data_IF_693789587086
#
_entry.id   IF_693789587086
#
_cell.length_a   1.000
_cell.length_b   1.000
_cell.length_c   1.000
_cell.angle_alpha   90.00
_cell.angle_beta   90.00
_cell.angle_gamma   90.00
#
_symmetry.space_group_name_H-M   'P 1'
#
loop_
_entity.id
_entity.type
_entity.pdbx_description
1 polymer ?
#
# COMPACT_ATOMS: atom_id res chain seq x y z
N UNK A 1 13.47 -0.31 -14.69
CA UNK A 1 12.43 0.14 -15.86
C UNK A 1 13.01 -0.52 -17.38
N UNK A 2 14.14 -0.18 -17.41
CA UNK A 2 14.81 -0.33 -19.38
C UNK A 2 14.32 -1.74 -19.68
N UNK A 3 14.88 -2.83 -18.93
CA UNK A 3 14.58 -4.12 -19.63
C UNK A 3 13.44 -4.64 -20.00
N UNK A 4 12.45 -4.22 -19.13
CA UNK A 4 10.97 -4.38 -19.57
C UNK A 4 9.97 -3.60 -20.52
N UNK A 5 11.21 -2.50 -20.70
CA UNK A 5 10.15 -1.17 -21.57
C UNK A 5 11.21 -2.09 -23.28
N UNK A 6 12.64 -1.97 -23.08
CA UNK A 6 13.07 -2.83 -24.09
C UNK A 6 12.48 -3.58 -24.76
N UNK A 7 12.56 -4.62 -24.05
CA UNK A 7 11.68 -6.56 -24.57
C UNK A 7 10.13 -5.74 -25.34
N UNK A 8 9.48 -4.93 -24.84
CA UNK A 8 8.68 -4.57 -25.62
C UNK A 8 9.03 -4.09 -26.77
N UNK A 9 9.92 -3.07 -26.48
CA UNK A 9 10.13 -2.43 -27.90
C UNK A 9 10.15 -3.22 -28.94
N UNK A 10 11.19 -4.25 -28.69
CA UNK A 10 11.89 -5.42 -29.69
C UNK A 10 10.56 -6.44 -30.16
N UNK A 11 9.26 -5.85 -29.69
CA UNK A 11 7.98 -7.05 -30.11
C UNK A 11 7.79 -7.82 -29.24
N UNK A 12 8.83 -7.94 -28.25
CA UNK A 12 8.35 -9.91 -27.32
C UNK A 12 7.89 -9.51 -26.55
N UNK A 13 6.82 -10.40 -26.22
CA UNK A 13 5.96 -10.39 -25.27
C UNK A 13 6.50 -11.48 -24.44
N UNK A 14 7.18 -12.48 -24.14
CA UNK A 14 7.77 -12.96 -23.05
C UNK A 14 8.78 -12.59 -22.89
N UNK A 15 8.88 -12.01 -21.38
CA UNK A 15 10.05 -11.63 -20.69
C UNK A 15 11.01 -11.98 -19.97
N UNK A 16 12.45 -12.33 -20.15
CA UNK A 16 12.55 -13.42 -19.04
C UNK A 16 13.64 -12.33 -17.92
N UNK A 17 13.96 -12.80 -16.77
CA UNK A 17 14.27 -12.74 -15.64
C UNK A 17 15.36 -12.19 -16.11
N UNK A 18 16.28 -11.01 -15.44
CA UNK A 18 17.31 -9.94 -15.94
C UNK A 18 18.41 -10.78 -15.08
N UNK A 19 18.42 -11.78 -14.13
CA UNK A 19 19.39 -12.70 -13.65
C UNK A 19 20.14 -13.49 -14.36
N UNK A 20 21.25 -13.80 -14.62
CA UNK A 20 21.79 -14.64 -15.77
C UNK A 20 21.59 -16.33 -15.55
N UNK A 21 21.37 -16.33 -13.94
CA UNK A 21 21.75 -17.79 -13.49
C UNK A 21 19.92 -18.12 -13.45
N UNK A 22 19.07 -17.31 -13.67
CA UNK A 22 17.57 -17.33 -13.82
C UNK A 22 16.55 -17.58 -14.68
N UNK A 23 16.80 -19.08 -15.59
CA UNK A 23 16.02 -19.47 -16.86
C UNK A 23 14.37 -18.24 -16.74
N UNK A 24 13.30 -18.19 -15.87
CA UNK A 24 11.84 -18.11 -15.27
C UNK A 24 11.88 -16.78 -16.07
N UNK A 25 10.84 -16.81 -16.26
CA UNK A 25 10.17 -15.75 -16.78
C UNK A 25 9.29 -14.84 -16.23
N UNK A 26 9.08 -13.80 -16.50
CA UNK A 26 8.12 -12.87 -15.89
C UNK A 26 6.48 -13.36 -16.09
N UNK A 27 5.77 -13.18 -14.62
CA UNK A 27 4.37 -13.52 -15.02
C UNK A 27 3.54 -11.96 -15.84
N UNK A 28 2.58 -12.35 -16.46
CA UNK A 28 1.58 -11.02 -17.25
C UNK A 28 1.32 -10.41 -15.52
N UNK A 29 1.01 -10.63 -14.35
CA UNK A 29 0.65 -9.92 -13.88
C UNK A 29 1.53 -9.30 -13.04
N UNK A 30 2.55 -9.28 -13.02
CA UNK A 30 4.09 -8.76 -13.07
C UNK A 30 4.12 -7.72 -13.52
N UNK A 31 4.26 -8.38 -14.80
CA UNK A 31 4.26 -7.33 -15.68
C UNK A 31 3.26 -5.96 -16.22
N UNK A 32 2.26 -6.39 -16.01
CA UNK A 32 1.08 -5.70 -16.06
C UNK A 32 1.41 -4.45 -14.47
N UNK A 33 1.51 -4.90 -13.67
CA UNK A 33 1.60 -4.52 -11.99
C UNK A 33 2.82 -3.29 -12.25
N UNK A 34 3.67 -3.79 -12.87
CA UNK A 34 4.53 -3.29 -12.92
C UNK A 34 4.68 -1.59 -14.04
N UNK A 35 4.01 -1.79 -15.08
CA UNK A 35 3.53 -0.75 -16.09
C UNK A 35 2.20 -0.05 -15.77
N UNK A 36 1.73 0.21 -14.07
CA UNK A 36 0.65 0.26 -13.92
C UNK A 36 0.69 2.03 -13.92
N UNK A 37 1.57 2.48 -14.02
CA UNK A 37 1.44 3.79 -14.05
C UNK A 37 1.88 4.71 -15.85
N UNK A 38 2.23 3.89 -16.42
CA UNK A 38 2.82 3.91 -17.76
C UNK A 38 1.94 3.31 -18.61
N UNK A 39 1.14 4.13 -19.39
CA UNK A 39 -0.61 4.12 -19.95
C UNK A 39 0.01 3.65 -21.17
N UNK A 40 1.40 4.06 -21.84
CA UNK A 40 1.83 4.12 -23.18
C UNK A 40 2.40 2.25 -23.57
N UNK A 41 3.23 2.10 -22.65
CA UNK A 41 3.75 0.46 -22.25
C UNK A 41 3.05 -0.40 -22.10
N UNK A 42 1.57 -0.27 -21.19
CA UNK A 42 1.14 -1.04 -20.90
C UNK A 42 -0.07 -1.16 -22.01
N UNK A 43 -0.60 -0.07 -22.75
CA UNK A 43 -0.92 -0.25 -24.44
C UNK A 43 -0.25 -1.16 -25.19
N UNK A 44 0.68 -1.10 -25.04
CA UNK A 44 1.82 -1.93 -26.33
C UNK A 44 1.85 -3.07 -26.01
N UNK A 45 1.70 -3.56 -25.11
CA UNK A 45 2.35 -4.47 -24.04
C UNK A 45 0.87 -5.20 -24.64
N UNK A 46 -0.17 -4.81 -24.40
CA UNK A 46 -1.73 -5.35 -24.62
C UNK A 46 -2.26 -5.63 -26.31
N UNK A 47 -1.76 -4.60 -26.98
CA UNK A 47 -1.58 -4.98 -28.17
C UNK A 47 -0.37 -6.21 -28.73
N UNK A 48 0.42 -6.14 -28.40
CA UNK A 48 1.58 -7.45 -28.75
C UNK A 48 1.14 -8.78 -28.15
N UNK A 49 0.17 -8.72 -26.90
CA UNK A 49 -0.63 -10.18 -26.33
C UNK A 49 -1.94 -10.22 -27.48
N UNK A 50 -2.49 -9.73 -27.85
CA UNK A 50 -4.06 -9.30 -28.45
C UNK A 50 -3.53 -9.74 -29.97
N UNK A 51 -2.27 -9.54 -30.55
CA UNK A 51 -1.74 -9.92 -31.96
C UNK A 51 -1.11 -11.27 -31.89
N UNK A 52 -0.54 -11.46 -30.83
CA UNK A 52 0.21 -13.51 -30.56
C UNK A 52 -1.30 -14.09 -30.68
N UNK A 53 -2.25 -13.84 -30.25
CA UNK A 53 -4.01 -14.43 -29.94
C UNK A 53 -4.51 -14.75 -30.99
N UNK A 54 -4.55 -13.97 -31.96
CA UNK A 54 -5.37 -13.66 -33.26
C UNK A 54 -5.66 -14.94 -33.63
N UNK A 55 -4.45 -15.63 -33.84
CA UNK A 55 -4.30 -17.06 -34.40
C UNK A 55 -4.94 -18.23 -33.75
N UNK A 56 -6.41 -18.28 -34.57
CA UNK A 56 -6.93 -19.81 -33.89
C UNK A 56 -6.04 -20.88 -33.73
N UNK A 57 -4.88 -21.21 -34.30
CA UNK A 57 -4.54 -22.32 -34.15
C UNK A 57 -3.03 -21.81 -33.02
N UNK A 58 -2.62 -20.71 -32.64
CA UNK A 58 -1.62 -20.52 -31.81
C UNK A 58 -2.03 -19.25 -30.89
N UNK A 59 -1.51 -19.88 -29.50
CA UNK A 59 -1.90 -19.31 -28.42
C UNK A 59 -1.39 -18.55 -27.22
N UNK A 60 -1.13 -17.92 -26.62
CA UNK A 60 0.43 -17.64 -25.59
C UNK A 60 -0.76 -17.39 -24.49
N UNK A 61 0.16 -18.25 -23.50
CA UNK A 61 0.40 -18.78 -22.33
C UNK A 61 -0.66 -17.73 -21.27
N UNK A 62 -1.53 -18.10 -20.17
CA UNK A 62 -1.47 -17.21 -19.57
C UNK A 62 -1.31 -16.19 -18.11
N UNK A 63 -0.08 -17.31 -17.96
CA UNK A 63 1.25 -16.70 -16.72
C UNK A 63 2.15 -16.63 -17.73
N UNK A 64 3.01 -17.32 -18.21
CA UNK A 64 4.48 -16.77 -18.67
C UNK A 64 4.36 -16.25 -20.10
N UNK A 65 3.30 -16.15 -20.64
CA UNK A 65 3.34 -15.76 -22.28
C UNK A 65 4.11 -16.41 -23.37
N UNK A 66 4.40 -17.82 -23.14
CA UNK A 66 4.87 -18.47 -23.55
C UNK A 66 4.34 -18.86 -24.80
N UNK A 67 4.26 -18.80 -26.30
CA UNK A 67 3.45 -19.22 -27.35
C UNK A 67 3.52 -20.63 -27.75
N UNK A 68 2.15 -20.82 -27.70
CA UNK A 68 1.78 -22.53 -28.03
C UNK A 68 0.92 -22.53 -30.01
N UNK A 69 2.07 -23.09 -30.45
CA UNK A 69 1.13 -23.39 -31.64
C UNK A 69 0.76 -24.91 -31.79
N UNK A 70 -0.15 -25.42 -32.27
CA UNK A 70 -1.27 -26.70 -32.78
C UNK A 70 -0.11 -26.97 -33.70
N UNK A 71 0.83 -26.47 -34.67
CA UNK A 71 1.61 -27.10 -35.74
C UNK A 71 3.19 -27.36 -35.19
N UNK A 72 3.15 -27.15 -33.94
CA UNK A 72 4.71 -27.57 -33.77
C UNK A 72 4.89 -28.38 -32.25
N UNK A 73 3.56 -28.61 -31.81
CA UNK A 73 3.47 -29.86 -30.45
C UNK A 73 2.88 -30.68 -30.73
N UNK A 74 2.58 -32.04 -31.13
CA UNK A 74 1.82 -32.83 -30.47
C UNK A 74 2.15 -32.62 -28.78
N UNK A 75 0.27 -32.03 -28.46
CA UNK A 75 0.29 -32.09 -27.26
C UNK A 75 0.35 -33.16 -26.35
N UNK A 76 0.91 -33.42 -25.41
CA UNK A 76 0.79 -34.10 -23.85
C UNK A 76 -0.92 -33.85 -24.17
N UNK A 77 -1.70 -34.43 -24.79
CA UNK A 77 -3.07 -34.64 -24.50
C UNK A 77 -2.92 -35.38 -23.23
N UNK A 78 -3.49 -34.91 -21.81
CA UNK A 78 -3.60 -35.66 -20.66
C UNK A 78 -5.28 -36.22 -21.38
N UNK A 79 -4.96 -37.05 -22.27
CA UNK A 79 -6.12 -37.99 -22.12
C UNK A 79 -6.51 -38.88 -21.55
N UNK A 80 -7.51 -38.74 -20.42
CA UNK A 80 -7.78 -39.73 -19.01
C UNK A 80 -8.27 -40.84 -20.05
N UNK A 81 -7.53 -41.88 -20.71
CA UNK A 81 -8.18 -43.36 -20.56
C UNK A 81 -9.45 -43.43 -20.90
N UNK A 82 -9.93 -43.55 -22.30
CA UNK A 82 -10.70 -44.66 -22.33
C UNK A 82 -10.19 -45.60 -23.43
N UNK A 83 -10.09 -47.38 -22.82
CA UNK A 83 -9.89 -48.76 -23.52
C UNK A 83 -10.32 -48.47 -24.27
N UNK A 84 -10.55 -48.12 -25.70
CA UNK A 84 -9.94 -49.03 -26.73
C UNK A 84 -10.35 -48.31 -28.38
N UNK A 85 -9.34 -48.22 -28.73
CA UNK A 85 -9.41 -49.21 -30.41
C UNK A 85 -9.87 -48.13 -31.20
N UNK A 86 -9.34 -47.47 -31.59
CA UNK A 86 -8.56 -47.65 -33.61
C UNK A 86 -8.36 -46.44 -33.77
N UNK A 87 -7.15 -46.04 -34.72
CA UNK A 87 -6.21 -45.19 -35.94
C UNK A 87 -7.91 -44.24 -36.54
N UNK A 88 -7.80 -42.84 -35.98
CA UNK A 88 -8.46 -42.10 -36.88
C UNK A 88 -8.28 -40.83 -35.98
N UNK A 89 -6.19 -40.12 -36.04
CA UNK A 89 -6.61 -39.20 -35.32
C UNK A 89 -7.15 -37.86 -36.22
N UNK A 90 -8.20 -37.94 -36.19
CA UNK A 90 -9.09 -36.66 -36.68
C UNK A 90 -8.35 -35.33 -36.17
N UNK A 91 -7.23 -34.73 -37.67
CA UNK A 91 -6.78 -33.67 -37.09
C UNK A 91 -6.99 -32.35 -36.71
N UNK A 92 -8.80 -32.50 -36.78
CA UNK A 92 -9.77 -31.21 -36.74
C UNK A 92 -9.87 -30.66 -35.36
N UNK A 93 -9.63 -31.30 -34.74
CA UNK A 93 -9.96 -31.28 -33.10
C UNK A 93 -9.17 -30.66 -31.69
N UNK A 94 -9.04 -29.33 -31.74
CA UNK A 94 -8.33 -28.16 -30.55
C UNK A 94 -8.16 -28.43 -29.54
N UNK A 95 -7.23 -29.46 -29.02
CA UNK A 95 -7.22 -29.87 -27.97
C UNK A 95 -7.83 -28.61 -26.47
N UNK A 96 -8.39 -29.22 -25.92
CA UNK A 96 -9.29 -28.57 -24.76
C UNK A 96 -8.75 -28.01 -23.49
N UNK A 97 -7.11 -28.56 -23.31
CA UNK A 97 -6.46 -28.50 -22.17
C UNK A 97 -5.29 -28.72 -22.06
N UNK A 98 -4.52 -27.68 -22.13
CA UNK A 98 -3.21 -27.68 -22.12
C UNK A 98 -2.10 -27.48 -20.88
N UNK A 99 -1.32 -27.70 -20.49
CA UNK A 99 -0.14 -27.71 -19.62
C UNK A 99 0.96 -26.97 -20.04
N UNK A 100 1.08 -25.89 -19.72
CA UNK A 100 2.67 -25.24 -20.06
C UNK A 100 4.19 -25.39 -19.09
N UNK A 101 4.53 -25.78 -20.65
CA UNK A 101 5.89 -26.50 -19.82
C UNK A 101 6.85 -25.70 -19.28
N UNK A 102 6.37 -24.31 -18.97
CA UNK A 102 7.60 -23.59 -18.30
C UNK A 102 7.06 -23.19 -17.22
N UNK A 103 5.46 -23.05 -17.10
CA UNK A 103 5.09 -22.61 -15.46
C UNK A 103 3.89 -23.27 -15.04
N UNK A 104 4.30 -24.82 -15.61
CA UNK A 104 3.08 -25.67 -15.54
C UNK A 104 1.75 -25.51 -14.98
N UNK A 105 1.14 -24.77 -15.63
CA UNK A 105 0.07 -23.88 -15.47
C UNK A 105 -0.90 -25.19 -16.36
N UNK A 106 -2.08 -25.07 -16.17
CA UNK A 106 -2.79 -26.04 -16.80
C UNK A 106 -3.89 -25.49 -17.47
N UNK A 107 -4.43 -24.99 -18.45
CA UNK A 107 -5.19 -23.98 -19.15
C UNK A 107 -5.46 -24.44 -19.96
N UNK A 108 -7.21 -23.51 -20.20
CA UNK A 108 -7.89 -24.17 -21.63
C UNK A 108 -7.65 -23.14 -22.55
N UNK A 109 -7.35 -23.89 -24.09
CA UNK A 109 -6.88 -23.58 -25.23
C UNK A 109 -8.23 -22.69 -25.93
N UNK A 110 -8.93 -22.70 -25.93
CA UNK A 110 -10.37 -21.91 -26.53
C UNK A 110 -10.76 -20.63 -25.90
N UNK A 111 -10.28 -20.97 -24.60
CA UNK A 111 -10.70 -19.61 -24.10
C UNK A 111 -9.55 -18.55 -22.99
N UNK A 112 -8.11 -19.18 -23.07
CA UNK A 112 -6.99 -18.79 -22.38
C UNK A 112 -7.58 -18.67 -20.94
N UNK A 113 -8.09 -19.40 -20.27
CA UNK A 113 -8.52 -19.33 -18.82
C UNK A 113 -7.93 -20.32 -18.04
N UNK A 114 -7.65 -20.57 -16.95
CA UNK A 114 -7.38 -21.50 -16.40
C UNK A 114 -8.38 -22.53 -16.28
N UNK A 115 -7.91 -24.02 -16.63
CA UNK A 115 -8.77 -25.28 -16.56
C UNK A 115 -9.80 -24.82 -15.70
N UNK A 116 -11.02 -25.40 -16.05
CA UNK A 116 -12.56 -25.83 -15.94
C UNK A 116 -12.94 -26.81 -16.45
N UNK A 117 -13.59 -27.56 -15.87
CA UNK A 117 -13.82 -29.19 -16.35
C UNK A 117 -15.56 -29.09 -16.40
N UNK A 118 -15.98 -28.38 -15.03
CA UNK A 118 -17.57 -28.11 -14.84
C UNK A 118 -18.25 -27.37 -15.47
N UNK A 119 -17.52 -26.12 -15.82
CA UNK A 119 -17.96 -25.09 -16.85
C UNK A 119 -17.82 -24.93 -17.70
N UNK A 120 -18.62 -24.69 -19.23
CA UNK A 120 -18.25 -24.56 -20.15
C UNK A 120 -17.42 -22.73 -20.51
N UNK A 121 -16.91 -23.17 -21.87
CA UNK A 121 -15.93 -21.61 -21.48
C UNK A 121 -16.89 -20.31 -21.30
N UNK A 122 -17.98 -20.51 -22.55
CA UNK A 122 -19.10 -19.37 -22.17
C UNK A 122 -19.42 -18.90 -20.57
N UNK A 123 -19.83 -20.01 -19.65
CA UNK A 123 -20.48 -19.86 -18.68
C UNK A 123 -19.24 -19.23 -17.48
N UNK A 124 -18.15 -19.92 -17.91
CA UNK A 124 -16.77 -19.42 -16.70
C UNK A 124 -16.40 -17.99 -17.32
N UNK A 125 -16.69 -17.11 -19.17
CA UNK A 125 -16.70 -15.83 -18.82
C UNK A 125 -17.65 -15.42 -18.01
N UNK A 126 -18.55 -15.26 -18.65
CA UNK A 126 -19.56 -15.16 -18.09
C UNK A 126 -19.58 -14.85 -16.48
N UNK A 127 -19.07 -15.63 -15.92
CA UNK A 127 -18.89 -15.93 -14.30
C UNK A 127 -18.04 -14.88 -14.01
N UNK A 128 -16.66 -14.89 -14.74
CA UNK A 128 -15.55 -14.04 -14.13
C UNK A 128 -16.24 -12.54 -14.66
N UNK A 129 -16.69 -12.20 -15.76
CA UNK A 129 -17.80 -11.00 -15.74
C UNK A 129 -18.76 -10.50 -14.52
N UNK A 130 -19.64 -11.75 -14.15
CA UNK A 130 -20.41 -11.38 -12.71
C UNK A 130 -19.63 -10.98 -11.86
N UNK A 131 -18.71 -12.09 -11.39
CA UNK A 131 -17.90 -11.60 -10.20
C UNK A 131 -16.95 -10.49 -10.28
N UNK A 132 -16.65 -9.78 -11.32
CA UNK A 132 -15.99 -8.60 -11.19
C UNK A 132 -17.05 -7.66 -11.23
N UNK A 133 -18.32 -7.35 -12.05
CA UNK A 133 -19.35 -6.59 -11.41
C UNK A 133 -19.60 -6.24 -9.95
N UNK A 134 -20.04 -7.63 -9.45
CA UNK A 134 -20.10 -7.83 -8.06
C UNK A 134 -19.42 -7.18 -7.31
N UNK A 135 -17.87 -7.58 -7.37
CA UNK A 135 -16.88 -6.51 -6.87
C UNK A 135 -16.76 -4.94 -7.07
N UNK A 136 -17.18 -4.65 -7.95
CA UNK A 136 -17.16 -3.40 -8.38
C UNK A 136 -18.12 -2.52 -8.03
N UNK A 137 -19.37 -3.45 -7.83
CA UNK A 137 -21.00 -2.87 -7.45
C UNK A 137 -20.63 -2.05 -6.26
N UNK A 138 -21.12 -0.90 -6.14
CA UNK A 138 -21.16 0.30 -4.75
C UNK A 138 -22.66 -0.12 -4.54
N UNK A 139 -23.03 -1.10 -4.05
CA UNK A 139 -24.37 -0.75 -2.93
C UNK A 139 -24.12 0.17 -1.84
N UNK A 140 -25.04 0.65 -1.47
CA UNK A 140 -25.07 2.28 -0.95
C UNK A 140 -24.38 2.45 0.32
N UNK A 141 -24.04 1.29 1.05
CA UNK A 141 -23.19 0.93 2.02
C UNK A 141 -22.22 -0.03 2.23
N UNK A 142 -22.34 -0.79 1.23
CA UNK A 142 -21.28 -1.86 1.90
C UNK A 142 -20.49 -2.01 0.80
N UNK A 143 -19.33 -1.60 0.04
CA UNK A 143 -18.55 -2.41 -1.31
C UNK A 143 -18.37 -3.74 -0.31
N UNK A 144 -18.68 -4.95 -1.50
CA UNK A 144 -18.47 -6.42 -1.63
C UNK A 144 -16.79 -6.51 -0.86
N UNK A 145 -16.43 -6.18 -1.91
CA UNK A 145 -14.77 -6.27 -1.91
C UNK A 145 -14.27 -4.47 -1.90
N UNK A 146 -12.81 -4.52 -1.52
CA UNK A 146 -12.38 -3.12 -1.61
C UNK A 146 -10.71 -3.51 -2.06
N UNK A 147 -10.38 -2.97 -3.05
CA UNK A 147 -8.90 -3.48 -4.24
C UNK A 147 -7.80 -2.43 -2.56
N UNK A 148 -7.33 -3.33 -2.14
CA UNK A 148 -5.39 -2.81 -1.39
C UNK A 148 -4.97 -1.32 -2.14
N UNK A 149 -4.62 0.05 -1.14
CA UNK A 149 -4.13 0.77 -1.78
C UNK A 149 -2.46 0.19 -2.46
N UNK A 150 -2.50 -0.18 -1.96
CA UNK A 150 -0.70 -0.65 -2.13
C UNK A 150 -0.68 -1.88 -3.13
N UNK A 151 -1.60 -2.99 -3.06
CA UNK A 151 -1.12 -3.89 -4.66
C UNK A 151 -2.14 -3.83 -5.16
N UNK A 152 -3.23 -3.40 -4.93
CA UNK A 152 -4.70 -3.45 -5.33
C UNK A 152 -4.99 -5.18 -5.34
N UNK A 153 -5.38 -5.75 -4.75
CA UNK A 153 -5.71 -7.09 -4.32
C UNK A 153 -7.45 -6.66 -3.92
N UNK A 154 -8.21 -7.67 -4.12
CA UNK A 154 -9.15 -7.45 -3.37
C UNK A 154 -9.47 -7.96 -2.79
N UNK A 155 -10.02 -7.43 -1.27
CA UNK A 155 -10.01 -7.89 -0.13
C UNK A 155 -11.64 -7.40 0.55
N UNK A 156 -12.29 -8.99 0.70
CA UNK A 156 -13.82 -8.63 1.74
C UNK A 156 -13.45 -8.48 3.05
N UNK A 157 -14.50 -7.74 3.76
CA UNK A 157 -14.94 -7.77 5.07
C UNK A 157 -15.74 -8.46 5.35
N UNK A 158 -15.69 -9.43 6.12
CA UNK A 158 -16.87 -10.56 7.14
C UNK A 158 -17.51 -9.46 8.88
N UNK A 159 -17.28 -7.95 8.12
CA UNK A 159 -17.66 -7.47 9.45
C UNK A 159 -16.86 -6.74 10.10
N UNK A 160 -17.33 -6.43 10.92
CA UNK A 160 -16.20 -5.48 12.42
C UNK A 160 -15.33 -4.16 12.27
N UNK A 161 -14.54 -3.92 12.69
CA UNK A 161 -13.92 -2.77 12.22
C UNK A 161 -13.24 -2.47 10.94
N UNK A 162 -13.61 -0.95 10.39
CA UNK A 162 -13.10 -0.61 8.86
C UNK A 162 -11.75 -0.73 8.96
N UNK A 163 -10.63 -0.99 10.25
CA UNK A 163 -9.57 -1.28 9.96
C UNK A 163 -9.02 -2.36 9.60
N UNK A 164 -8.47 -2.23 8.37
CA UNK A 164 -7.99 -3.86 7.82
C UNK A 164 -6.29 -3.88 7.28
N UNK A 165 -5.41 -4.96 7.67
CA UNK A 165 -4.49 -5.49 7.44
C UNK A 165 -4.49 -6.08 6.00
N UNK A 166 -3.82 -5.22 5.10
CA UNK A 166 -4.10 -6.52 3.73
C UNK A 166 -2.78 -7.75 3.78
N UNK A 167 -3.34 -8.93 3.44
CA UNK A 167 -2.52 -10.37 3.76
C UNK A 167 -1.69 -10.30 2.92
N UNK A 168 -1.47 -10.03 1.79
CA UNK A 168 -0.67 -10.15 0.50
C UNK A 168 0.32 -8.90 0.70
N UNK A 169 0.48 -7.63 1.29
CA UNK A 169 1.47 -6.54 1.53
C UNK A 169 1.46 -5.86 2.70
N UNK A 170 1.31 -6.50 4.00
CA UNK A 170 0.64 -6.18 5.33
C UNK A 170 0.51 -4.45 5.57
N UNK A 171 -0.22 -3.70 4.53
CA UNK A 171 -0.41 -2.53 4.75
C UNK A 171 -1.63 -2.59 5.15
N UNK A 172 -1.68 -1.21 6.26
CA UNK A 172 -2.64 -1.20 7.14
C UNK A 172 -3.81 0.26 6.13
N UNK A 173 -4.71 -0.19 5.84
CA UNK A 173 -6.01 0.88 5.31
C UNK A 173 -7.32 0.76 5.61
N UNK A 174 -7.92 1.32 5.25
CA UNK A 174 -9.44 1.97 6.18
C UNK A 174 -10.44 1.52 4.81
N UNK A 175 -11.34 0.23 4.71
CA UNK A 175 -11.98 -0.42 4.34
C UNK A 175 -12.98 0.26 3.61
N UNK A 176 -13.53 1.75 4.23
CA UNK A 176 -14.79 2.55 4.28
C UNK A 176 -13.96 3.29 3.09
N UNK A 177 -12.92 3.75 3.28
CA UNK A 177 -12.51 5.06 2.40
C UNK A 177 -10.81 4.75 0.86
N UNK A 178 -11.15 3.08 1.16
CA UNK A 178 -9.78 3.18 0.94
C UNK A 178 -8.41 3.77 0.70
N UNK A 179 -8.46 4.59 1.76
CA UNK A 179 -6.56 5.25 1.73
C UNK A 179 -6.46 4.55 2.64
N UNK A 180 -4.65 4.49 2.77
CA UNK A 180 -3.74 4.17 3.76
C UNK A 180 -3.89 4.93 5.50
N UNK A 181 -3.71 3.89 6.24
CA UNK A 181 -3.94 4.95 7.63
C UNK A 181 -2.28 5.43 7.64
N UNK A 182 -2.35 6.76 7.77
CA UNK A 182 -0.81 6.93 7.91
C UNK A 182 -0.62 7.93 9.32
N UNK A 183 0.37 7.54 10.16
CA UNK A 183 0.08 8.18 11.33
C UNK A 183 0.96 9.10 11.07
N UNK A 184 0.05 10.65 10.87
CA UNK A 184 0.74 12.03 11.31
C UNK A 184 0.18 12.27 12.13
N UNK A 185 1.41 12.71 13.35
CA UNK A 185 1.23 13.20 14.58
C UNK A 185 0.93 14.54 14.63
N UNK A 186 -0.07 15.20 14.21
CA UNK A 186 -0.80 16.30 14.33
C UNK A 186 -1.89 16.52 13.86
N UNK A 187 -2.71 15.43 12.76
CA UNK A 187 -3.45 15.35 12.25
C UNK A 187 -5.37 14.40 12.38
N UNK A 188 -4.33 13.73 13.88
CA UNK A 188 -5.17 12.74 14.50
C UNK A 188 -5.32 11.09 13.72
N UNK A 189 -6.22 10.24 14.37
CA UNK A 189 -6.35 9.43 13.73
C UNK A 189 -7.27 9.09 12.56
N UNK A 190 -6.69 8.53 11.49
CA UNK A 190 -8.17 8.52 10.83
C UNK A 190 -9.15 8.21 10.50
N UNK A 191 -9.55 7.00 11.85
CA UNK A 191 -10.95 6.33 12.40
C UNK A 191 -11.74 7.94 13.02
N UNK A 192 -11.11 8.65 13.29
CA UNK A 192 -11.94 10.20 14.27
C UNK A 192 -13.18 10.51 13.22
N UNK A 193 -13.75 10.78 14.26
CA UNK A 193 -14.78 11.60 13.23
C UNK A 193 -14.76 13.06 12.48
N UNK A 194 -13.97 13.85 13.88
CA UNK A 194 -13.51 14.96 13.36
C UNK A 194 -12.07 15.43 12.84
N UNK A 195 -11.39 14.10 12.13
CA UNK A 195 -10.45 14.27 11.89
C UNK A 195 -10.09 15.24 11.11
N UNK A 196 -9.09 16.35 10.41
CA UNK A 196 -9.23 17.24 9.20
C UNK A 196 -9.24 15.87 7.74
N UNK A 197 -8.71 15.24 7.92
CA UNK A 197 -7.90 14.07 7.02
C UNK A 197 -8.34 12.76 7.05
N UNK A 198 -9.27 12.50 8.07
CA UNK A 198 -10.01 11.78 8.69
C UNK A 198 -11.02 10.90 7.49
N UNK A 199 -11.90 9.52 7.53
CA UNK A 199 -12.32 8.62 6.71
C UNK A 199 -13.64 9.67 6.12
N UNK A 200 -14.03 9.84 5.05
CA UNK A 200 -15.44 10.40 4.36
C UNK A 200 -16.06 9.77 4.57
N UNK A 201 -16.27 8.62 4.67
CA UNK A 201 -17.88 8.03 4.77
C UNK A 201 -18.19 7.52 6.13
N UNK A 202 -17.33 8.11 7.57
CA UNK A 202 -17.68 8.41 8.74
C UNK A 202 -18.21 9.43 9.23
N UNK A 203 -18.03 10.35 8.45
CA UNK A 203 -18.94 11.89 8.15
C UNK A 203 -19.89 11.83 7.56
N UNK A 204 -21.15 12.12 8.14
CA UNK A 204 -22.28 12.14 7.08
C UNK A 204 -21.82 11.30 5.73
N UNK A 205 -22.39 9.83 5.49
CA UNK A 205 -22.09 9.30 4.41
C UNK A 205 -23.08 10.15 3.29
N UNK A 206 -23.84 10.46 3.77
CA UNK A 206 -25.05 11.02 1.94
C UNK A 206 -24.64 12.43 1.82
N UNK A 207 -24.39 13.19 2.65
CA UNK A 207 -23.87 14.25 2.68
C UNK A 207 -22.64 15.05 2.45
N UNK A 208 -22.21 15.35 1.05
CA UNK A 208 -20.92 15.58 0.97
C UNK A 208 -20.73 17.37 0.95
N UNK A 209 -21.71 18.23 1.13
CA UNK A 209 -21.46 19.29 1.10
C UNK A 209 -20.93 19.11 3.05
N UNK A 210 -22.02 18.92 3.54
CA UNK A 210 -21.65 19.01 5.10
C UNK A 210 -20.50 18.56 5.11
N UNK A 211 -19.86 17.19 4.70
CA UNK A 211 -18.77 16.97 5.41
C UNK A 211 -17.54 17.91 5.16
N UNK A 212 -17.49 18.40 3.85
CA UNK A 212 -16.44 19.45 3.83
C UNK A 212 -16.89 20.67 4.36
N UNK A 213 -17.45 21.14 5.06
CA UNK A 213 -18.01 22.78 5.35
C UNK A 213 -17.27 22.52 6.78
N UNK A 214 -17.99 20.65 7.74
CA UNK A 214 -16.97 20.71 8.98
C UNK A 214 -15.87 20.18 9.22
N UNK A 215 -15.16 19.71 7.86
CA UNK A 215 -13.96 19.71 7.46
C UNK A 215 -13.32 20.97 7.43
N UNK A 216 -13.51 21.77 6.71
CA UNK A 216 -13.11 23.19 6.47
C UNK A 216 -13.09 23.93 7.73
N UNK A 217 -14.05 23.71 8.71
CA UNK A 217 -13.93 24.14 9.77
C UNK A 217 -12.77 24.02 10.92
N UNK A 218 -12.70 22.65 10.85
CA UNK A 218 -11.67 22.05 11.93
C UNK A 218 -10.69 22.71 11.32
N UNK A 219 -10.01 22.48 9.90
CA UNK A 219 -9.01 22.71 9.39
C UNK A 219 -8.53 24.33 9.59
N UNK A 220 -9.41 25.04 9.09
CA UNK A 220 -9.45 26.58 9.89
C UNK A 220 -9.27 26.68 10.91
N UNK A 221 -9.79 26.16 11.88
CA UNK A 221 -9.47 26.43 13.32
C UNK A 221 -8.27 25.95 13.91
N UNK A 222 -7.58 24.72 13.14
CA UNK A 222 -6.00 24.14 13.52
C UNK A 222 -5.26 24.86 13.10
N UNK A 223 -4.91 25.49 12.15
CA UNK A 223 -4.31 26.32 10.96
C UNK A 223 -4.09 27.73 12.19
N UNK A 224 -5.59 28.25 12.54
CA UNK A 224 -5.76 29.30 13.30
C UNK A 224 -4.95 29.59 14.69
N UNK A 225 -5.22 28.30 15.54
CA UNK A 225 -4.96 27.78 16.85
C UNK A 225 -3.22 27.56 16.77
N UNK A 226 -2.50 27.06 15.98
CA UNK A 226 -1.31 26.77 16.18
C UNK A 226 -0.13 27.79 15.86
N UNK A 227 -0.08 28.59 15.57
CA UNK A 227 0.24 29.80 15.85
C UNK A 227 0.38 30.82 16.71
N UNK A 228 -0.84 30.36 17.18
CA UNK A 228 -1.20 31.18 18.63
C UNK A 228 -0.66 30.69 19.62
N UNK A 229 -0.77 29.24 19.69
CA UNK A 229 -0.29 28.68 20.92
C UNK A 229 1.18 28.47 20.62
N UNK A 230 1.57 28.17 19.70
CA UNK A 230 3.56 28.72 19.31
C UNK A 230 3.75 30.06 19.81
N UNK A 231 3.25 30.84 19.95
CA UNK A 231 3.17 32.54 19.76
C UNK A 231 3.12 32.17 21.59
N UNK A 232 2.38 32.19 22.38
CA UNK A 232 2.28 32.04 23.40
C UNK A 232 2.98 31.09 24.55
N UNK A 233 3.83 29.95 23.72
CA UNK A 233 4.57 29.47 24.63
C UNK A 233 6.01 29.98 24.33
N UNK A 234 6.13 31.12 23.61
CA UNK A 234 7.86 31.54 22.64
C UNK A 234 7.56 32.71 24.04
N UNK A 235 6.55 33.27 24.02
CA UNK A 235 6.19 34.38 24.84
C UNK A 235 6.49 34.17 26.47
N UNK A 236 5.80 33.19 26.89
CA UNK A 236 6.22 32.75 28.00
C UNK A 236 7.58 32.03 28.47
N UNK A 237 8.39 31.56 27.71
CA UNK A 237 9.63 30.84 27.38
C UNK A 237 11.05 32.36 27.81
N UNK A 238 10.49 33.05 27.09
CA UNK A 238 11.20 34.50 27.12
C UNK A 238 10.68 35.69 28.36
N UNK A 239 10.09 35.18 28.96
CA UNK A 239 9.45 36.31 30.35
C UNK A 239 10.08 35.48 31.54
N UNK A 240 9.51 34.21 31.52
CA UNK A 240 9.52 33.37 32.73
C UNK A 240 10.95 32.74 32.72
N UNK A 241 11.78 32.45 31.59
CA UNK A 241 13.16 31.60 31.93
C UNK A 241 13.88 33.12 32.28
N UNK A 242 14.24 34.06 32.05
CA UNK A 242 15.18 34.79 32.49
C UNK A 242 14.67 35.73 34.18
N UNK A 243 12.98 35.98 34.44
CA UNK A 243 12.93 36.15 35.28
C UNK A 243 13.00 35.24 36.47
N UNK A 244 13.07 34.03 36.15
CA UNK A 244 13.36 32.57 37.04
C UNK A 244 15.09 32.94 37.64
N UNK A 245 15.83 33.04 36.07
CA UNK A 245 17.22 33.04 36.04
C UNK A 245 17.85 33.76 37.19
N UNK A 246 17.32 35.31 37.16
CA UNK A 246 17.91 36.73 37.96
C UNK A 246 16.99 36.37 39.36
N UNK A 247 15.81 35.51 39.51
CA UNK A 247 15.78 35.38 41.02
C UNK A 247 16.43 34.30 41.57
N UNK A 248 16.86 33.13 41.01
CA UNK A 248 17.96 32.49 41.22
C UNK A 248 18.96 32.71 41.09
N UNK A 249 20.02 33.51 40.77
CA UNK A 249 20.89 34.38 40.91
C UNK A 249 20.99 35.27 42.01
N UNK A 250 20.17 35.90 42.46
CA UNK A 250 20.16 37.12 43.03
C UNK A 250 19.84 36.05 44.19
N UNK A 251 18.90 35.11 44.79
CA UNK A 251 18.75 34.34 45.51
C UNK A 251 20.54 33.44 46.29
N UNK A 252 21.28 33.29 45.28
CA UNK A 252 22.23 32.49 45.02
C UNK A 252 23.28 33.95 46.24
N UNK A 253 23.82 35.29 45.17
CA UNK A 253 24.29 35.78 45.74
C UNK A 253 23.85 36.23 46.94
N UNK A 254 22.34 36.46 47.77
CA UNK A 254 22.22 36.91 49.37
C UNK A 254 22.75 35.48 50.13
N UNK A 255 22.77 34.41 49.87
CA UNK A 255 23.23 33.35 50.32
C UNK A 255 24.65 33.79 50.36
N UNK A 256 25.68 33.59 49.69
CA UNK A 256 27.03 34.02 49.72
C UNK A 256 27.12 35.39 50.24
N UNK A 257 26.05 36.36 50.34
CA UNK A 257 27.03 37.33 51.43
C UNK A 257 26.50 37.17 52.58
N UNK A 258 25.60 36.60 53.02
CA UNK A 258 25.40 36.08 54.61
C UNK A 258 25.92 34.84 54.61
N UNK A 259 26.62 34.39 54.10
CA UNK A 259 27.78 33.39 54.16
C UNK A 259 29.37 34.02 55.05
N UNK A 260 29.46 35.32 53.97
CA UNK A 260 30.86 36.26 54.28
C UNK A 260 30.40 36.63 55.46
N UNK A 261 29.40 37.34 55.56
CA UNK A 261 29.18 38.21 56.88
C UNK A 261 29.46 37.13 58.31
N UNK A 262 28.79 36.03 58.07
CA UNK A 262 29.13 35.34 59.43
C UNK A 262 30.52 35.13 59.59
N UNK A 263 31.32 34.63 58.00
CA UNK A 263 33.06 34.47 58.26
C UNK A 263 33.25 35.14 58.72
N UNK A 264 32.94 36.68 58.10
CA UNK A 264 33.72 37.76 58.93
C UNK A 264 33.63 38.50 60.29
N UNK A 265 31.91 38.12 61.01
CA UNK A 265 32.16 38.33 62.37
C UNK A 265 33.27 37.05 63.00
N UNK A 266 32.57 35.49 62.70
CA UNK A 266 33.74 34.68 63.51
C UNK A 266 35.16 35.08 63.15
N UNK A 267 35.64 35.33 62.45
CA UNK A 267 37.40 36.24 62.13
C UNK A 267 37.36 37.15 63.75
N UNK A 268 36.55 38.44 63.04
CA UNK A 268 36.67 39.42 64.48
C UNK A 268 36.51 39.10 65.49
N UNK A 269 35.25 37.98 65.97
CA UNK A 269 35.08 37.60 67.12
C UNK A 269 36.33 36.84 68.18
N UNK A 270 37.11 36.17 66.65
CA UNK A 270 38.48 35.35 67.10
C UNK A 270 39.48 36.59 67.15
N UNK A 271 39.91 37.47 66.33
CA UNK A 271 40.55 38.25 67.08
C UNK A 271 40.83 38.72 68.54
N UNK A 272 39.37 39.46 68.84
CA UNK A 272 38.96 40.18 69.90
C UNK A 272 39.54 39.18 71.03
N UNK A 273 39.13 37.84 70.83
CA UNK A 273 39.77 36.41 71.97
C UNK A 273 41.08 36.40 72.08
N UNK A 274 42.32 36.42 70.90
CA UNK A 274 43.43 36.54 71.20
C UNK A 274 44.08 38.32 71.67
N UNK A 275 43.17 39.21 71.64
CA UNK A 275 43.95 40.23 72.52
C UNK A 275 43.43 40.07 73.57
N UNK A 276 42.35 39.91 74.05
CA UNK A 276 42.27 39.13 75.63
C UNK A 276 43.37 38.49 76.31
N UNK A 277 43.66 37.81 75.54
CA UNK A 277 44.16 36.75 76.25
C UNK A 277 46.11 37.36 76.34
N UNK A 278 46.27 38.15 75.88
CA UNK A 278 47.52 38.63 75.61
C UNK A 278 48.04 39.78 76.00
N UNK A 279 47.14 40.26 77.20
CA UNK A 279 47.00 41.30 78.25
C UNK A 279 47.40 41.04 79.81
#
# INVERSE_FOLDING_TARGET
CSHISATLNDGRIKIPCMSNDCNKCLRRESIMNFMRHDSVLHDRYLKLYANANQCPRAKTCPRCSHLYSLDEINPMILTKTDKKSKNKIDTKKIPKQVQCSECSLVWCFRCSAPWHENFTCKQFIKGDKLLLKWVTQENDDQRNARKCPKCSTFIQRNGGCPHMTCSSCACEFCYLCGRRYCKIPFIGQHGSKFSVFGCPKNLHPNKPWLRRTIRGTIATGVVIASPIVAVGAVTAAVTILPTVGIYRLVKRARARRRAHQLIVSALVRDYSTEEEDTG
#
